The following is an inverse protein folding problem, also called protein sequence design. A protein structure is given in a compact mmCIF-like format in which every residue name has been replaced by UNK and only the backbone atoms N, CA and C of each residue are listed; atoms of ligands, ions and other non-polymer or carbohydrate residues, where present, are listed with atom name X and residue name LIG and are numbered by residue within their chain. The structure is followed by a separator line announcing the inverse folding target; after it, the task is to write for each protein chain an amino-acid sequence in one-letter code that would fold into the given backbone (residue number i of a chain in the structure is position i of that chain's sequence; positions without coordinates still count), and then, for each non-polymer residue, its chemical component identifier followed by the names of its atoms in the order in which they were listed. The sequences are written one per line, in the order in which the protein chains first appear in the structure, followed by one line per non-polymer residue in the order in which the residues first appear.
data_IF_006475915425
#
_entry.id   IF_006475915425
#
_cell.length_a   1.000
_cell.length_b   1.000
_cell.length_c   1.000
_cell.angle_alpha   90.00
_cell.angle_beta   90.00
_cell.angle_gamma   90.00
#
_symmetry.space_group_name_H-M   'P 1'
#
loop_
_entity.id
_entity.type
_entity.pdbx_description
1 polymer ?
#
# COMPACT_ATOMS: atom_id res chain seq x y z
N UNK A 1 -8.59 -7.05 10.06
CA UNK A 1 -7.45 -8.29 10.24
C UNK A 1 -6.10 -8.24 11.38
N UNK A 2 -5.90 -8.80 11.87
CA UNK A 2 -4.49 -8.43 12.36
C UNK A 2 -3.71 -9.80 12.25
N UNK A 3 -2.20 -9.23 11.51
CA UNK A 3 -1.41 -10.09 11.47
C UNK A 3 -0.51 -10.67 12.94
N UNK A 4 0.12 -12.24 12.84
CA UNK A 4 1.10 -12.39 14.16
C UNK A 4 2.32 -11.97 13.62
N UNK A 5 2.73 -11.96 12.31
CA UNK A 5 4.31 -11.75 12.09
C UNK A 5 4.26 -11.02 10.89
N UNK A 6 5.06 -10.53 10.38
CA UNK A 6 5.83 -9.73 9.31
C UNK A 6 5.48 -10.42 7.88
N UNK A 7 5.99 -12.06 7.57
CA UNK A 7 5.81 -12.81 6.69
C UNK A 7 3.96 -12.71 6.56
N UNK A 8 3.21 -12.84 7.28
CA UNK A 8 1.25 -12.87 6.88
C UNK A 8 1.06 -11.40 6.54
N UNK A 9 2.26 -10.33 7.09
CA UNK A 9 1.79 -8.90 6.31
C UNK A 9 2.03 -8.99 5.36
N UNK A 10 3.46 -9.33 4.91
CA UNK A 10 4.21 -8.72 3.31
C UNK A 10 3.27 -9.68 2.49
N UNK A 11 2.72 -11.32 2.86
CA UNK A 11 1.99 -11.88 1.90
C UNK A 11 0.58 -11.22 1.72
N UNK A 12 -0.14 -10.65 2.73
CA UNK A 12 -1.65 -9.90 2.98
C UNK A 12 -1.47 -8.44 1.87
N UNK A 13 -0.07 -8.12 1.88
CA UNK A 13 -0.33 -6.87 1.25
C UNK A 13 0.21 -6.93 -0.32
N UNK A 14 0.71 -8.10 -0.56
CA UNK A 14 1.41 -8.89 -2.01
C UNK A 14 -0.19 -9.26 -2.84
N UNK A 15 -1.19 -9.86 -1.95
CA UNK A 15 -2.31 -10.24 -2.73
C UNK A 15 -3.20 -9.35 -2.93
N UNK A 16 -3.01 -8.23 -1.73
CA UNK A 16 -3.96 -6.82 -2.24
C UNK A 16 -3.27 -6.05 -2.75
N UNK A 17 -1.87 -5.92 -3.76
CA UNK A 17 -1.43 -5.38 -4.69
C UNK A 17 -1.82 -6.09 -6.00
N UNK A 18 -1.80 -7.37 -6.05
CA UNK A 18 -2.16 -8.19 -7.16
C UNK A 18 -3.77 -8.07 -7.46
N UNK A 19 -4.36 -8.07 -6.57
CA UNK A 19 -6.31 -7.39 -6.81
C UNK A 19 -6.43 -6.15 -7.34
N UNK A 20 -5.98 -5.07 -6.48
CA UNK A 20 -5.51 -3.96 -7.65
C UNK A 20 -5.35 -4.38 -8.98
N UNK A 21 -4.05 -4.77 -9.18
CA UNK A 21 -3.34 -4.78 -10.63
C UNK A 21 -4.24 -6.05 -11.33
N UNK A 22 -4.95 -6.68 -11.15
CA UNK A 22 -5.70 -7.47 -12.04
C UNK A 22 -7.05 -6.33 -12.53
N UNK A 23 -7.73 -5.49 -11.61
CA UNK A 23 -8.83 -4.95 -11.67
C UNK A 23 -8.46 -3.68 -12.39
N UNK A 24 -7.30 -3.09 -12.55
CA UNK A 24 -7.12 -2.38 -13.53
C UNK A 24 -5.92 -2.20 -14.72
N UNK A 25 -5.94 -3.57 -14.43
CA UNK A 25 -4.54 -3.88 -15.28
C UNK A 25 -3.20 -3.22 -15.51
N UNK A 26 -2.92 -2.86 -14.51
CA UNK A 26 -1.64 -2.01 -14.38
C UNK A 26 -1.10 -2.68 -13.25
N UNK A 27 0.78 -1.82 -13.12
CA UNK A 27 0.82 -2.40 -12.39
C UNK A 27 0.80 -1.32 -10.83
N UNK A 28 0.70 -1.91 -9.64
CA UNK A 28 0.70 -1.33 -8.45
C UNK A 28 1.81 -0.38 -8.50
N UNK A 29 1.13 0.87 -7.93
CA UNK A 29 2.57 2.01 -7.60
C UNK A 29 3.15 1.81 -6.78
N UNK A 30 4.53 2.25 -7.22
CA UNK A 30 5.57 1.83 -6.16
C UNK A 30 5.77 3.05 -4.81
N UNK A 31 5.58 4.34 -5.44
CA UNK A 31 6.05 5.83 -4.90
C UNK A 31 4.74 6.01 -4.33
N UNK A 32 4.34 5.61 -3.26
CA UNK A 32 2.84 6.25 -2.38
C UNK A 32 3.53 6.58 -0.98
N UNK A 33 2.85 7.29 -0.48
CA UNK A 33 2.92 7.91 0.89
C UNK A 33 1.97 7.59 2.06
N UNK A 34 2.44 7.09 3.11
CA UNK A 34 1.32 7.70 4.28
C UNK A 34 0.89 5.95 4.43
N UNK A 35 1.05 5.08 4.18
CA UNK A 35 0.73 4.01 4.72
C UNK A 35 1.05 3.43 6.35
N UNK A 36 2.53 3.55 6.17
CA UNK A 36 3.54 3.22 7.49
C UNK A 36 5.01 3.76 6.99
N UNK A 37 5.49 3.74 7.96
CA UNK A 37 7.38 3.96 8.18
C UNK A 37 8.12 3.16 7.77
N UNK A 38 9.26 2.77 6.65
CA UNK A 38 9.54 1.46 6.17
C UNK A 38 11.20 1.43 6.89
N UNK A 39 11.79 2.90 7.54
CA UNK A 39 12.50 2.42 8.27
C UNK A 39 12.33 2.24 9.73
N UNK A 40 11.09 2.97 10.69
CA UNK A 40 10.51 1.69 11.34
C UNK A 40 9.42 1.41 11.74
N UNK A 41 8.77 0.52 10.94
CA UNK A 41 7.92 -0.63 10.98
C UNK A 41 8.00 -1.71 12.06
N UNK A 42 6.94 -1.28 12.99
CA UNK A 42 6.53 -2.28 13.97
C UNK A 42 5.37 -3.18 13.34
N UNK A 43 5.05 -4.25 14.00
CA UNK A 43 3.87 -5.13 13.60
C UNK A 43 2.61 -4.52 14.25
N UNK A 44 2.57 -3.13 14.68
CA UNK A 44 1.44 -2.70 15.44
C UNK A 44 1.10 -1.12 13.78
N UNK A 45 1.82 -1.24 13.85
CA UNK A 45 2.02 0.07 12.68
C UNK A 45 1.93 -0.65 11.64
N UNK A 46 2.54 -2.03 11.62
CA UNK A 46 2.14 -2.94 9.87
C UNK A 46 0.76 -2.76 9.92
N UNK A 47 0.26 -3.29 10.86
CA UNK A 47 -1.57 -3.76 11.03
C UNK A 47 -2.00 -2.78 10.72
N UNK A 48 -1.98 -1.20 11.49
CA UNK A 48 -2.54 -0.28 11.29
C UNK A 48 -2.58 0.49 9.61
N UNK A 49 -1.33 0.37 9.42
CA UNK A 49 -0.88 0.99 8.05
C UNK A 49 -1.31 -0.23 7.11
N UNK A 50 -1.91 -1.38 6.94
CA UNK A 50 -2.76 -2.69 6.04
C UNK A 50 -4.59 -1.83 6.17
N UNK A 51 -4.50 -2.07 7.05
CA UNK A 51 -5.95 -1.39 7.21
C UNK A 51 -6.57 -0.10 6.53
N UNK A 52 -4.95 1.09 6.25
CA UNK A 52 -5.43 2.15 5.73
C UNK A 52 -5.04 2.05 4.25
N UNK A 53 -4.24 0.84 3.66
CA UNK A 53 -3.82 0.53 2.75
C UNK A 53 -5.06 -0.18 1.70
N UNK A 54 -5.91 -1.14 2.76
CA UNK A 54 -6.92 -1.82 2.50
C UNK A 54 -8.08 -0.79 2.10
N UNK A 55 -8.53 0.11 2.99
CA UNK A 55 -9.55 0.99 2.38
C UNK A 55 -8.94 1.96 1.31
N UNK A 56 -8.18 2.08 0.97
CA UNK A 56 -7.38 3.33 -0.11
C UNK A 56 -7.63 2.37 -1.58
N UNK A 57 -7.30 1.47 -1.67
CA UNK A 57 -7.06 0.10 -2.75
C UNK A 57 -8.87 -0.57 -2.81
N UNK A 58 -9.59 -0.51 -1.97
CA UNK A 58 -10.67 -1.28 -1.88
C UNK A 58 -11.88 0.33 -2.62
N UNK A 59 -11.62 1.45 -2.33
CA UNK A 59 -12.37 2.41 -2.60
C UNK A 59 -11.74 2.85 -4.21
N UNK A 60 -10.25 2.81 -4.82
CA UNK A 60 -10.02 2.72 -5.73
C UNK A 60 -10.71 1.67 -7.13
N UNK A 61 -10.52 0.55 -6.39
CA UNK A 61 -11.18 -0.32 -7.21
C UNK A 61 -13.02 0.24 -7.03
N UNK A 62 -13.71 0.16 -6.00
CA UNK A 62 -15.20 0.39 -6.07
C UNK A 62 -15.31 2.04 -7.28
N UNK A 63 -14.33 2.85 -7.04
CA UNK A 63 -14.37 4.17 -7.75
C UNK A 63 -14.00 3.95 -9.40
N UNK A 64 -13.90 2.74 -9.60
CA UNK A 64 -12.59 2.78 -11.07
C UNK A 64 -11.55 4.25 -11.24
N UNK A 65 -11.14 4.38 -10.07
CA UNK A 65 -10.21 5.32 -10.45
C UNK A 65 -8.69 5.23 -9.63
N UNK A 66 -7.74 5.24 -9.98
CA UNK A 66 -6.17 4.57 -10.15
C UNK A 66 -5.60 5.32 -8.91
N UNK A 67 -4.64 4.78 -7.77
CA UNK A 67 -4.36 5.23 -7.00
C UNK A 67 -2.77 6.14 -7.49
N UNK A 68 -3.36 7.33 -7.44
CA UNK A 68 -1.82 7.88 -7.94
C UNK A 68 -0.18 8.02 -7.61
N UNK A 69 0.51 7.66 -8.29
CA UNK A 69 1.23 7.20 -8.26
C UNK A 69 2.28 8.78 -8.22
N UNK A 70 3.41 8.68 -6.97
CA UNK A 70 4.23 10.17 -7.10
C UNK A 70 5.04 10.27 -8.17
N UNK A 71 4.98 11.41 -8.40
CA UNK A 71 6.14 11.53 -9.53
C UNK A 71 7.48 11.13 -9.26
N UNK A 72 8.53 10.65 -9.91
CA UNK A 72 9.92 10.64 -9.58
C UNK A 72 10.80 11.72 -8.80
N UNK A 73 10.11 13.16 -9.53
CA UNK A 73 11.16 14.36 -9.25
C UNK A 73 10.17 14.93 -7.67
N UNK A 74 9.26 14.79 -7.61
CA UNK A 74 9.04 15.10 -6.05
C UNK A 74 8.99 13.87 -5.14
N UNK A 75 8.97 12.08 -5.53
CA UNK A 75 9.34 11.71 -4.24
C UNK A 75 10.87 11.39 -4.12
N UNK A 76 11.49 12.22 -5.15
CA UNK A 76 13.19 12.18 -3.78
C UNK A 76 13.42 13.63 -3.54
N UNK A 77 12.42 14.52 -3.35
CA UNK A 77 12.31 15.65 -2.60
C UNK A 77 11.90 14.94 -1.38
N UNK A 78 11.09 13.93 -1.22
CA UNK A 78 10.36 13.84 0.12
C UNK A 78 11.59 12.93 0.62
N UNK A 79 12.01 13.63 1.84
CA UNK A 79 13.29 13.46 2.75
C UNK A 79 12.25 12.10 3.71
N UNK A 80 13.18 10.76 3.49
CA UNK A 80 12.52 9.97 4.91
C UNK A 80 13.59 9.71 6.00
#
# INVERSE_FOLDING_TARGET
MRFKNFDEFCQAVRDLKLEYEKHFDTKFPERIIGWWDPLNLTLEEANEGYEVMKRDVYAAIETNTEIESIPIKLWNQIIF
#
